data_IF_436367213721
#
_entry.id   IF_436367213721
#
_cell.length_a   1.000
_cell.length_b   1.000
_cell.length_c   1.000
_cell.angle_alpha   90.00
_cell.angle_beta   90.00
_cell.angle_gamma   90.00
#
_symmetry.space_group_name_H-M   'P 1'
#
loop_
_entity.id
_entity.type
_entity.pdbx_description
1 polymer ?
#
# COMPACT_ATOMS: atom_id res chain seq x y z
N UNK A 1 -14.77 12.84 -6.14
CA UNK A 1 -14.31 12.11 -4.59
C UNK A 1 -13.30 12.49 -3.67
N UNK A 2 -13.01 13.24 -2.80
CA UNK A 2 -12.18 13.59 -1.73
C UNK A 2 -11.23 12.69 -2.34
N UNK A 3 -9.79 13.12 -2.23
CA UNK A 3 -8.30 12.31 -2.14
C UNK A 3 -7.26 12.93 -0.96
N UNK A 4 -6.80 12.58 -0.49
CA UNK A 4 -5.97 12.87 0.28
C UNK A 4 -4.23 13.13 -0.38
N UNK A 5 -3.95 13.65 -1.15
CA UNK A 5 -3.40 13.83 -2.27
C UNK A 5 -2.19 15.03 -2.14
N UNK A 6 -2.68 15.86 -1.31
CA UNK A 6 -1.75 17.34 -0.82
C UNK A 6 -1.77 17.58 0.88
N UNK A 7 -0.63 18.25 1.53
CA UNK A 7 -0.81 18.76 2.60
C UNK A 7 -2.11 19.30 3.13
N UNK A 8 -2.83 20.24 1.81
CA UNK A 8 -3.81 20.80 2.47
C UNK A 8 -5.14 20.27 2.28
N UNK A 9 -5.18 18.94 1.79
CA UNK A 9 -6.58 17.91 1.59
C UNK A 9 -5.96 17.45 3.15
N UNK A 10 -4.87 17.15 2.96
CA UNK A 10 -4.83 16.80 4.58
C UNK A 10 -5.11 17.49 6.07
N UNK A 11 -4.60 18.47 5.75
CA UNK A 11 -5.18 19.85 6.87
C UNK A 11 -6.53 20.03 7.22
N UNK A 12 -6.85 20.09 5.36
CA UNK A 12 -8.39 20.19 5.77
C UNK A 12 -9.55 19.01 6.46
N UNK A 13 -8.97 17.67 6.26
CA UNK A 13 -9.72 16.62 6.12
C UNK A 13 -9.44 16.69 7.74
N UNK A 14 -7.91 16.55 8.24
CA UNK A 14 -7.87 17.03 10.12
C UNK A 14 -8.63 17.83 10.78
N UNK A 15 -8.84 19.57 9.88
CA UNK A 15 -9.76 19.55 10.64
C UNK A 15 -11.55 19.56 10.79
N UNK A 16 -11.79 18.78 9.69
CA UNK A 16 -12.69 18.64 9.75
C UNK A 16 -12.95 17.55 10.59
N UNK A 17 -12.18 16.44 10.96
CA UNK A 17 -12.26 15.59 11.99
C UNK A 17 -12.36 15.84 13.37
N UNK A 18 -11.38 17.10 13.61
CA UNK A 18 -11.63 18.14 14.99
C UNK A 18 -12.45 18.63 14.93
N UNK A 19 -13.24 18.61 14.18
CA UNK A 19 -14.90 19.57 14.65
C UNK A 19 -15.59 18.74 14.72
N UNK A 20 -15.77 17.39 14.05
CA UNK A 20 -16.92 16.48 14.02
C UNK A 20 -16.38 16.18 15.55
N UNK A 21 -15.42 15.50 16.31
CA UNK A 21 -14.99 14.43 16.98
C UNK A 21 -13.72 15.11 18.19
N UNK A 22 -14.80 15.32 18.99
CA UNK A 22 -13.26 16.21 19.97
C UNK A 22 -12.06 15.37 20.87
N UNK A 23 -12.51 14.12 20.60
CA UNK A 23 -11.27 12.96 21.02
C UNK A 23 -9.90 13.48 19.93
N UNK A 24 -10.51 13.18 18.31
CA UNK A 24 -9.83 13.27 17.42
C UNK A 24 -8.94 14.61 17.94
N UNK A 25 -9.21 15.64 18.13
CA UNK A 25 -8.70 16.51 18.28
C UNK A 25 -7.49 16.71 19.72
N UNK A 26 -8.26 15.84 20.39
CA UNK A 26 -6.85 15.79 21.48
C UNK A 26 -5.41 15.14 20.98
N UNK A 27 -5.83 14.07 20.27
CA UNK A 27 -5.41 13.19 19.52
C UNK A 27 -4.13 14.40 18.47
N UNK A 28 -4.47 15.11 18.31
CA UNK A 28 -4.05 15.86 17.07
C UNK A 28 -3.23 17.09 17.74
N UNK A 29 -3.48 17.21 18.90
CA UNK A 29 -2.99 18.18 19.66
C UNK A 29 -2.03 17.71 19.98
N UNK A 30 -1.97 16.56 20.69
CA UNK A 30 -0.96 15.52 21.27
C UNK A 30 -0.06 15.15 20.35
N UNK A 31 0.12 14.86 19.20
CA UNK A 31 0.49 14.34 18.09
C UNK A 31 0.98 15.25 17.35
N UNK A 32 0.30 16.00 16.98
CA UNK A 32 0.49 16.77 15.74
C UNK A 32 -0.36 16.51 15.00
N UNK A 33 -0.49 17.35 13.53
CA UNK A 33 -1.10 17.11 12.31
C UNK A 33 -0.53 16.12 11.65
N UNK A 34 -1.40 15.24 10.67
CA UNK A 34 -1.24 14.28 10.12
C UNK A 34 -0.25 14.63 8.77
N UNK A 35 0.18 14.18 8.43
CA UNK A 35 1.72 14.30 7.73
C UNK A 35 1.68 13.26 6.43
N UNK A 36 0.55 12.43 6.65
CA UNK A 36 0.82 11.29 5.45
C UNK A 36 0.75 12.08 4.29
N UNK A 37 1.17 11.39 3.11
CA UNK A 37 1.32 11.67 1.98
C UNK A 37 1.04 10.21 1.09
N UNK A 38 0.14 10.48 0.36
CA UNK A 38 0.19 8.89 -1.05
C UNK A 38 1.76 8.56 -1.19
N UNK A 39 1.48 7.06 -1.84
CA UNK A 39 2.72 6.89 -2.39
C UNK A 39 2.81 7.99 -3.59
N UNK A 40 4.49 8.56 -3.61
CA UNK A 40 4.48 9.02 -4.92
C UNK A 40 5.46 8.38 -6.16
N UNK A 41 5.08 7.06 -6.21
CA UNK A 41 5.69 6.18 -7.66
C UNK A 41 4.22 5.04 -7.83
N UNK A 42 4.26 4.38 -8.57
CA UNK A 42 3.29 3.39 -9.10
C UNK A 42 2.74 2.46 -8.19
N UNK A 43 1.14 2.63 -8.11
CA UNK A 43 0.47 1.58 -7.31
C UNK A 43 0.66 0.16 -7.50
N UNK A 44 1.25 -0.24 -8.94
CA UNK A 44 2.17 -1.38 -9.19
C UNK A 44 3.55 -1.62 -7.41
N UNK A 45 4.37 -0.41 -7.91
CA UNK A 45 5.40 -0.56 -6.65
C UNK A 45 4.99 -0.56 -5.41
N UNK A 46 4.14 0.24 -5.08
CA UNK A 46 3.21 0.16 -3.70
C UNK A 46 2.53 -0.99 -3.45
N UNK A 47 2.10 -2.20 -4.14
CA UNK A 47 1.02 -2.85 -4.02
C UNK A 47 1.76 -3.75 -3.65
N UNK A 48 3.16 -3.92 -4.40
CA UNK A 48 4.09 -5.07 -3.50
C UNK A 48 5.08 -4.88 -2.80
N UNK A 49 5.44 -3.36 -2.12
CA UNK A 49 5.81 -3.24 -0.93
C UNK A 49 4.87 -3.69 0.12
N UNK A 50 3.63 -3.55 0.06
CA UNK A 50 2.36 -4.34 0.84
C UNK A 50 2.55 -5.59 1.03
N UNK A 51 2.97 -6.38 -0.11
CA UNK A 51 2.76 -7.89 0.10
C UNK A 51 4.08 -8.00 0.91
N UNK A 52 5.35 -6.86 0.19
CA UNK A 52 6.81 -7.41 1.41
C UNK A 52 6.45 -7.15 2.51
N UNK A 53 5.95 -6.15 3.17
CA UNK A 53 5.80 -6.22 4.31
C UNK A 53 4.54 -6.65 5.32
N UNK A 54 3.96 -8.12 4.88
CA UNK A 54 3.01 -8.56 5.56
C UNK A 54 3.81 -8.86 6.50
N UNK A 55 3.33 -8.82 7.96
CA UNK A 55 4.16 -9.66 9.17
C UNK A 55 5.03 -9.77 9.76
N UNK A 56 5.33 -8.10 9.19
CA UNK A 56 7.10 -7.65 9.27
C UNK A 56 7.18 -6.31 10.62
N UNK A 57 7.98 -6.12 10.86
CA UNK A 57 8.62 -4.71 11.39
C UNK A 57 8.79 -4.14 10.28
N UNK A 58 8.12 -2.91 10.19
CA UNK A 58 9.12 -1.49 9.63
C UNK A 58 10.89 -1.73 9.01
N UNK A 59 11.26 -1.98 9.88
CA UNK A 59 12.51 -2.04 9.37
C UNK A 59 13.28 -3.53 8.93
N UNK A 60 12.38 -4.68 9.51
CA UNK A 60 12.58 -6.07 8.15
C UNK A 60 12.50 -5.52 6.86
N UNK A 61 10.77 -4.94 6.69
CA UNK A 61 10.23 -4.68 5.72
C UNK A 61 11.06 -3.68 4.61
N UNK A 62 12.08 -2.55 5.12
CA UNK A 62 12.56 -2.28 4.10
C UNK A 62 13.97 -2.43 3.86
N UNK A 63 14.67 -3.57 5.14
CA UNK A 63 15.63 -4.22 4.61
C UNK A 63 15.64 -4.91 3.34
N UNK A 64 14.33 -6.31 3.17
CA UNK A 64 13.85 -7.01 2.11
C UNK A 64 13.63 -6.24 1.04
N UNK A 65 12.80 -4.68 1.00
CA UNK A 65 12.59 -3.83 0.17
C UNK A 65 13.97 -3.55 -0.80
N UNK A 66 14.81 -3.37 0.04
CA UNK A 66 16.04 -2.70 -0.44
C UNK A 66 17.51 -3.86 -0.91
N UNK A 67 17.04 -5.23 -0.47
CA UNK A 67 17.63 -6.35 -0.98
C UNK A 67 16.82 -6.61 -2.58
N UNK A 68 15.61 -6.52 -2.04
CA UNK A 68 14.55 -6.80 -3.36
C UNK A 68 15.23 -6.15 -4.42
N UNK A 69 14.91 -4.42 -4.38
CA UNK A 69 15.52 -3.61 -5.49
C UNK A 69 16.71 -3.98 -6.15
N UNK A 70 17.81 -4.55 -5.44
CA UNK A 70 19.22 -4.45 -5.17
C UNK A 70 19.24 -5.93 -6.48
N UNK A 71 18.51 -6.88 -6.10
CA UNK A 71 18.22 -7.96 -6.44
C UNK A 71 17.87 -8.04 -8.14
N UNK A 72 16.88 -6.78 -8.33
CA UNK A 72 16.47 -6.59 -9.64
C UNK A 72 17.05 -5.14 -10.39
N UNK A 73 18.09 -4.96 -10.02
CA UNK A 73 19.02 -3.68 -10.25
C UNK A 73 18.09 -2.21 -10.86
N UNK A 74 16.96 -1.87 -9.89
CA UNK A 74 16.21 -0.79 -10.14
C UNK A 74 16.13 -0.21 -8.79
N UNK A 75 15.73 1.37 -9.19
CA UNK A 75 15.91 2.18 -8.07
C UNK A 75 14.22 2.18 -7.36
N UNK A 76 14.30 2.96 -6.35
CA UNK A 76 13.01 3.31 -5.99
C UNK A 76 12.06 4.01 -6.70
N UNK A 77 10.82 3.74 -7.60
CA UNK A 77 10.04 4.20 -8.28
C UNK A 77 10.17 3.68 -9.67
N UNK A 78 11.11 3.09 -10.37
CA UNK A 78 11.73 2.44 -11.18
C UNK A 78 11.18 1.07 -11.22
N UNK A 79 10.10 0.42 -10.53
CA UNK A 79 10.07 -1.27 -10.14
C UNK A 79 9.24 -1.55 -11.05
N UNK A 80 9.16 -2.33 -11.81
CA UNK A 80 8.20 -2.85 -13.43
C UNK A 80 7.60 -4.51 -12.96
N UNK A 81 6.82 -4.69 -14.04
CA UNK A 81 6.24 -6.24 -13.69
C UNK A 81 7.34 -7.15 -14.55
N UNK A 82 8.18 -6.53 -15.82
CA UNK A 82 9.21 -7.27 -16.27
C UNK A 82 10.11 -7.39 -15.64
N UNK A 83 10.50 -6.56 -14.67
CA UNK A 83 11.66 -7.12 -13.47
C UNK A 83 11.47 -8.22 -13.03
N UNK A 84 10.00 -8.33 -12.49
CA UNK A 84 9.82 -9.45 -11.28
C UNK A 84 10.25 -10.60 -12.57
N UNK A 85 8.93 -10.02 -13.34
CA UNK A 85 8.73 -11.75 -14.42
C UNK A 85 10.54 -12.17 -15.05
N UNK A 86 11.12 -11.62 -14.90
CA UNK A 86 12.79 -12.11 -15.88
C UNK A 86 13.21 -12.47 -14.44
N UNK A 87 13.15 -11.97 -13.23
CA UNK A 87 13.98 -12.59 -11.55
C UNK A 87 13.40 -14.51 -11.60
N UNK A 88 14.24 -14.68 -11.54
CA UNK A 88 13.84 -16.46 -10.67
C UNK A 88 13.93 -16.17 -9.42
N UNK A 89 12.76 -17.06 -8.91
CA UNK A 89 12.35 -17.24 -7.95
C UNK A 89 13.17 -17.36 -6.93
N UNK A 90 14.44 -18.21 -7.00
CA UNK A 90 15.41 -18.24 -6.40
C UNK A 90 15.98 -17.22 -5.54
N UNK A 91 15.98 -16.53 -6.53
CA UNK A 91 16.56 -14.92 -6.57
C UNK A 91 15.87 -13.43 -5.82
N UNK A 92 14.53 -13.97 -6.05
CA UNK A 92 13.45 -13.53 -5.45
C UNK A 92 13.41 -13.74 -3.38
N UNK A 93 13.64 -15.31 -3.18
CA UNK A 93 13.80 -15.92 -1.87
C UNK A 93 14.94 -15.09 -1.85
N UNK A 94 16.17 -15.11 -2.08
CA UNK A 94 17.74 -14.58 -2.15
C UNK A 94 17.47 -13.56 -0.98
N UNK A 95 16.82 -11.87 -2.06
CA UNK A 95 16.08 -11.24 -1.38
C UNK A 95 15.49 -10.99 0.50
N UNK A 96 15.26 -12.10 0.40
CA UNK A 96 14.22 -12.20 2.15
C UNK A 96 13.11 -12.58 2.14
N UNK A 97 12.35 -13.05 0.69
CA UNK A 97 10.78 -13.28 0.45
C UNK A 97 10.55 -14.77 0.94
N UNK A 98 9.41 -14.77 1.64
CA UNK A 98 8.83 -15.97 1.91
C UNK A 98 8.18 -16.63 0.50
N UNK A 99 8.10 -17.90 0.28
CA UNK A 99 7.67 -18.84 -0.98
C UNK A 99 6.13 -17.82 -1.23
N UNK A 100 5.35 -17.99 -0.25
CA UNK A 100 4.06 -17.57 -0.13
C UNK A 100 4.04 -15.74 -1.23
N UNK A 101 4.99 -15.17 -0.27
CA UNK A 101 5.46 -13.54 -0.87
C UNK A 101 6.19 -13.61 -2.39
N UNK A 102 6.44 -14.37 -2.85
CA UNK A 102 6.87 -14.88 -4.26
C UNK A 102 6.30 -15.33 -5.47
N UNK A 103 5.19 -15.99 -4.91
CA UNK A 103 4.08 -16.51 -5.68
C UNK A 103 2.83 -14.96 -5.64
N UNK A 104 3.13 -14.49 -4.94
CA UNK A 104 1.86 -13.51 -4.78
C UNK A 104 2.55 -12.54 -5.69
N UNK A 105 3.84 -12.06 -5.49
CA UNK A 105 4.33 -10.86 -6.23
C UNK A 105 4.53 -10.95 -7.70
N UNK A 106 4.72 -12.15 -8.44
CA UNK A 106 4.79 -12.90 -9.19
C UNK A 106 3.76 -13.12 -9.96
N UNK A 107 2.59 -13.44 -9.50
CA UNK A 107 0.89 -13.45 -9.90
C UNK A 107 0.37 -12.10 -10.26
N UNK A 108 0.88 -10.77 -8.86
CA UNK A 108 0.59 -9.54 -9.77
C UNK A 108 1.50 -9.00 -10.26
N UNK A 109 2.72 -9.54 -10.84
CA UNK A 109 2.97 -8.85 -12.05
C UNK A 109 2.92 -9.35 -13.44
N UNK A 110 2.40 -11.07 -13.45
CA UNK A 110 1.57 -11.55 -14.56
C UNK A 110 0.16 -10.37 -14.42
N UNK A 111 -0.28 -10.52 -13.65
CA UNK A 111 -1.62 -9.62 -14.14
C UNK A 111 -1.28 -7.83 -14.44
N UNK A 112 -0.46 -7.45 -14.01
CA UNK A 112 0.05 -6.01 -14.72
C UNK A 112 0.70 -6.42 -15.92
N UNK A 113 1.50 -7.17 -16.54
CA UNK A 113 1.97 -7.40 -17.72
C UNK A 113 0.67 -7.62 -18.76
N UNK A 114 0.08 -8.45 -18.47
CA UNK A 114 -1.28 -8.83 -19.60
C UNK A 114 -2.50 -7.89 -19.10
N UNK A 115 -2.38 -6.67 -17.97
CA UNK A 115 -3.70 -5.66 -18.10
C UNK A 115 -2.48 -4.49 -17.66
N UNK A 116 -2.39 -3.80 -18.95
CA UNK A 116 -1.03 -2.85 -18.76
C UNK A 116 -1.57 -1.17 -18.33
N UNK A 117 -3.45 -1.10 -18.52
CA UNK A 117 -3.83 -0.10 -18.48
C UNK A 117 -4.58 -0.39 -16.88
N UNK A 118 -4.63 -1.34 -16.50
CA UNK A 118 -5.38 -1.63 -15.08
C UNK A 118 -4.95 -0.54 -13.95
N UNK A 119 -3.86 -0.14 -13.70
CA UNK A 119 -3.59 0.83 -13.05
C UNK A 119 -4.06 2.05 -13.22
N UNK A 120 -4.83 2.50 -14.04
CA UNK A 120 -5.29 3.54 -14.57
C UNK A 120 -6.81 3.65 -14.24
N UNK A 121 -7.15 2.17 -14.65
CA UNK A 121 -8.37 1.74 -14.28
C UNK A 121 -8.97 1.72 -12.93
N UNK A 122 -7.77 1.59 -12.17
CA UNK A 122 -8.30 0.81 -10.60
C UNK A 122 -8.60 2.79 -10.37
N UNK A 123 -8.11 3.58 -10.24
CA UNK A 123 -7.91 5.37 -10.18
C UNK A 123 -9.38 5.44 -10.51
N UNK A 124 -10.38 4.92 -11.41
CA UNK A 124 -11.64 5.58 -11.74
C UNK A 124 -12.36 4.57 -10.96
N UNK A 125 -12.22 3.58 -10.12
CA UNK A 125 -13.14 2.76 -9.68
C UNK A 125 -13.67 3.36 -8.27
N UNK A 126 -14.59 3.05 -7.87
CA UNK A 126 -15.20 3.85 -6.32
C UNK A 126 -14.58 2.92 -5.50
N UNK A 127 -14.47 2.81 -4.39
CA UNK A 127 -13.97 2.51 -3.53
C UNK A 127 -14.50 0.89 -3.15
N UNK A 128 -15.37 0.57 -3.19
CA UNK A 128 -16.05 -0.82 -3.23
C UNK A 128 -15.52 -1.70 -4.19
N UNK A 129 -15.26 -1.41 -5.50
CA UNK A 129 -15.21 -2.05 -6.53
C UNK A 129 -13.45 -2.00 -6.78
N UNK A 130 -13.03 -0.83 -6.11
CA UNK A 130 -11.37 -0.94 -6.33
C UNK A 130 -10.93 -2.21 -4.93
N UNK A 131 -11.92 -2.34 -4.08
CA UNK A 131 -11.47 -3.09 -2.68
C UNK A 131 -11.42 -4.25 -3.59
N UNK A 132 -12.75 -4.80 -4.30
CA UNK A 132 -13.54 -5.84 -4.65
C UNK A 132 -11.78 -6.14 -5.67
N UNK A 133 -11.64 -5.29 -6.33
CA UNK A 133 -10.65 -5.63 -7.88
C UNK A 133 -9.76 -5.89 -7.19
N UNK A 134 -8.88 -5.29 -6.04
CA UNK A 134 -7.60 -5.42 -5.35
C UNK A 134 -7.84 -6.80 -4.81
N UNK A 135 -8.59 -7.53 -4.01
CA UNK A 135 -8.20 -8.39 -3.08
C UNK A 135 -8.51 -9.59 -3.90
N UNK A 136 -8.54 -10.16 -5.68
CA UNK A 136 -8.72 -10.80 -6.68
C UNK A 136 -7.21 -11.23 -6.76
N UNK A 137 -6.57 -10.11 -6.21
CA UNK A 137 -4.54 -10.63 -6.46
C UNK A 137 -4.60 -11.76 -5.51
N UNK A 138 -3.34 -12.33 -5.87
CA UNK A 138 -2.81 -13.44 -5.06
C UNK A 138 -2.32 -12.76 -3.74
N UNK A 139 -2.01 -13.15 -2.62
CA UNK A 139 -1.38 -12.89 -1.39
C UNK A 139 -2.18 -11.57 -1.42
N UNK A 140 -3.22 -10.78 -1.88
CA UNK A 140 -4.04 -9.61 -1.56
C UNK A 140 -5.26 -9.37 -0.68
N UNK A 141 -4.99 -9.80 0.31
CA UNK A 141 -6.36 -9.72 1.41
C UNK A 141 -7.31 -8.37 1.73
N UNK A 142 -8.08 -8.39 2.42
CA UNK A 142 -8.84 -6.97 2.55
C UNK A 142 -8.29 -5.77 3.30
N UNK A 143 -7.02 -6.68 4.32
CA UNK A 143 -6.40 -5.52 4.78
C UNK A 143 -5.12 -4.98 4.19
N UNK A 144 -4.81 -5.31 3.11
CA UNK A 144 -3.91 -5.15 2.17
C UNK A 144 -4.42 -4.31 1.00
N UNK A 145 -5.39 -4.73 0.58
CA UNK A 145 -6.12 -3.49 -0.20
C UNK A 145 -6.31 -2.12 0.32
N UNK A 146 -6.63 -2.74 1.55
CA UNK A 146 -6.87 -1.08 2.50
C UNK A 146 -5.47 -0.57 2.93
N UNK A 147 -4.57 -0.67 2.93
CA UNK A 147 -3.28 -0.42 3.02
C UNK A 147 -2.74 0.42 1.68
N UNK A 148 -3.31 -0.39 0.40
CA UNK A 148 -3.13 0.57 -0.45
C UNK A 148 -4.11 1.58 -1.67
N UNK A 149 -5.22 1.74 -0.49
CA UNK A 149 -6.23 2.68 -1.09
C UNK A 149 -5.66 3.99 -0.25
N UNK A 150 -5.11 3.65 0.98
CA UNK A 150 -4.92 4.59 1.96
C UNK A 150 -3.47 5.12 2.04
N UNK A 151 -2.49 4.15 1.67
CA UNK A 151 -1.53 5.15 1.41
C UNK A 151 -0.88 5.26 -0.21
N UNK A 152 -1.63 4.18 -0.77
CA UNK A 152 -0.83 4.30 -2.43
C UNK A 152 -2.06 5.60 -3.39
N UNK A 153 -3.32 5.77 -3.16
CA UNK A 153 -4.32 6.47 -3.26
C UNK A 153 -4.86 7.29 -2.34
N UNK A 154 -4.68 7.41 -1.80
CA UNK A 154 -4.66 8.63 -0.48
C UNK A 154 -6.75 8.75 -0.59
N UNK A 155 -7.01 7.20 -0.39
CA UNK A 155 -8.34 7.53 0.21
C UNK A 155 -8.99 7.52 1.23
N UNK A 156 -9.71 8.64 1.66
CA UNK A 156 -9.74 9.04 2.98
C UNK A 156 -10.79 8.63 4.01
N UNK A 157 -11.74 7.78 2.91
CA UNK A 157 -12.80 7.21 3.81
C UNK A 157 -12.51 5.69 3.94
N UNK A 158 -10.98 5.40 4.45
CA UNK A 158 -10.88 3.56 4.31
C UNK A 158 -10.99 3.41 5.83
N UNK A 159 -11.44 2.50 6.49
CA UNK A 159 -11.48 2.10 8.08
C UNK A 159 -11.33 0.35 8.14
N UNK A 160 -9.66 0.56 8.38
CA UNK A 160 -8.94 -1.03 8.55
C UNK A 160 -9.20 -2.04 9.29
N UNK A 161 -10.55 -2.35 9.77
CA UNK A 161 -10.94 -2.89 11.27
C UNK A 161 -10.17 -4.11 11.44
N UNK A 162 -9.42 -4.77 10.57
CA UNK A 162 -8.73 -5.63 10.34
C UNK A 162 -7.19 -5.44 11.19
N UNK A 163 -7.08 -4.31 11.10
CA UNK A 163 -5.28 -3.74 11.71
C UNK A 163 -5.24 -3.78 12.63
N UNK A 164 -4.41 -4.85 13.22
CA UNK A 164 -4.07 -4.83 14.97
C UNK A 164 -3.79 -3.77 15.62
N UNK A 165 -2.95 -2.67 15.27
CA UNK A 165 -3.20 -1.61 15.78
C UNK A 165 -4.19 -0.67 16.01
N UNK A 166 -4.88 -0.27 14.81
CA UNK A 166 -6.27 0.25 15.08
C UNK A 166 -6.87 -0.46 16.41
N UNK A 167 -6.98 -2.23 16.26
CA UNK A 167 -8.08 -2.81 16.93
C UNK A 167 -7.50 -2.95 18.42
N UNK A 168 -6.40 -2.51 19.07
CA UNK A 168 -5.52 -2.28 19.77
C UNK A 168 -6.43 -0.66 20.54
N UNK A 169 -6.40 -0.21 19.36
CA UNK A 169 -6.32 1.04 20.25
C UNK A 169 -7.25 1.77 20.57
N UNK A 170 -8.55 0.91 19.76
CA UNK A 170 -10.42 0.48 20.08
C UNK A 170 -10.50 -0.03 21.22
N UNK A 171 -9.53 -0.69 22.05
CA UNK A 171 -9.85 -1.36 23.52
C UNK A 171 -9.89 -0.52 24.49
#
# INVERSE_FOLDING_TARGET
>A
MMILDSPQAMAHATEQLCHCEPRMAEVVRRIGPCQMAPWQYSLFERLIYSVVGQQLSMQAARTIRSRLLATLACEPGALTASAILACSSDKLRRAGLSGAKVRAIVGIAMHWHKHPDWERELKHLDDAALQAALVQLPGVGPWTAHMVMMFGLGRPDVWPVGDLGIRKAMQ
#
